data_IF_579818703912
#
_entry.id   IF_579818703912
#
_cell.length_a   1.000
_cell.length_b   1.000
_cell.length_c   1.000
_cell.angle_alpha   90.00
_cell.angle_beta   90.00
_cell.angle_gamma   90.00
#
_symmetry.space_group_name_H-M   'P 1'
#
loop_
_entity.id
_entity.type
_entity.pdbx_description
1 polymer ?
#
# COMPACT_ATOMS: atom_id res chain seq x y z
N UNK A 1 43.62 1.35 -2.85
CA UNK A 1 42.80 1.95 -1.78
C UNK A 1 41.34 3.00 -2.16
N UNK A 2 41.35 3.94 -3.15
CA UNK A 2 40.58 4.37 -4.25
C UNK A 2 39.31 3.71 -4.56
N UNK A 3 39.81 2.41 -5.14
CA UNK A 3 38.94 1.43 -6.03
C UNK A 3 37.86 1.20 -4.92
N UNK A 4 38.04 0.57 -4.06
CA UNK A 4 36.85 0.01 -2.89
C UNK A 4 36.36 1.04 -2.32
N UNK A 5 36.70 2.13 -1.95
CA UNK A 5 35.58 3.08 -1.81
C UNK A 5 34.71 3.85 -2.79
N UNK A 6 35.21 3.62 -3.90
CA UNK A 6 34.72 3.76 -5.26
C UNK A 6 33.33 2.36 -5.43
N UNK A 7 33.88 1.45 -5.54
CA UNK A 7 32.85 0.38 -5.42
C UNK A 7 31.82 0.39 -4.43
N UNK A 8 32.55 0.61 -2.62
CA UNK A 8 31.14 0.46 -2.06
C UNK A 8 30.48 1.89 -2.19
N UNK A 9 30.80 2.80 -2.98
CA UNK A 9 29.64 3.92 -3.09
C UNK A 9 28.75 3.73 -4.14
N UNK A 10 29.25 3.23 -5.27
CA UNK A 10 28.52 2.49 -6.23
C UNK A 10 27.51 1.12 -5.77
N UNK A 11 28.15 0.27 -5.35
CA UNK A 11 26.89 -0.46 -4.67
C UNK A 11 26.17 0.21 -3.24
N UNK A 12 26.35 1.18 -2.37
CA UNK A 12 25.49 2.44 -1.45
C UNK A 12 24.44 3.03 -2.48
N UNK A 13 24.84 3.25 -3.51
CA UNK A 13 23.57 4.37 -4.32
C UNK A 13 22.78 3.38 -5.60
N UNK A 14 23.31 2.07 -5.63
CA UNK A 14 22.39 1.75 -6.39
C UNK A 14 21.27 0.87 -5.38
N UNK A 15 21.66 0.46 -4.16
CA UNK A 15 20.40 -0.04 -3.28
C UNK A 15 19.50 1.25 -2.50
N UNK A 16 19.78 1.99 -3.18
CA UNK A 16 19.17 3.18 -2.76
C UNK A 16 18.19 3.92 -3.80
N UNK A 17 18.53 3.45 -4.97
CA UNK A 17 17.63 3.57 -5.92
C UNK A 17 16.81 2.66 -6.29
N UNK A 18 17.24 0.88 -6.25
CA UNK A 18 16.63 0.29 -6.12
C UNK A 18 15.16 0.01 -4.98
N UNK A 19 15.51 0.57 -3.56
CA UNK A 19 14.88 0.80 -2.08
C UNK A 19 13.58 1.97 -3.39
N UNK A 20 14.16 3.02 -3.38
CA UNK A 20 13.22 4.14 -3.56
C UNK A 20 12.57 3.99 -5.38
N UNK A 21 12.67 3.02 -6.13
CA UNK A 21 12.05 2.30 -7.29
C UNK A 21 10.60 1.51 -6.94
N UNK A 22 11.54 0.58 -5.84
CA UNK A 22 10.65 -0.02 -4.90
C UNK A 22 9.39 0.39 -4.47
N UNK A 23 9.36 1.66 -3.47
CA UNK A 23 8.53 2.48 -2.72
C UNK A 23 7.25 3.27 -3.83
N UNK A 24 8.19 3.48 -4.70
CA UNK A 24 7.41 4.44 -6.05
C UNK A 24 6.53 3.35 -6.58
N UNK A 25 6.70 1.99 -6.83
CA UNK A 25 5.97 1.08 -7.65
C UNK A 25 4.59 0.64 -6.49
N UNK A 26 5.01 0.43 -4.98
CA UNK A 26 4.26 0.29 -4.32
C UNK A 26 2.98 0.65 -4.37
N UNK A 27 3.40 2.42 -4.16
CA UNK A 27 2.62 3.56 -4.11
C UNK A 27 1.63 3.30 -5.17
N UNK A 28 2.27 3.47 -6.59
CA UNK A 28 1.51 3.58 -8.05
C UNK A 28 -0.08 1.98 -7.86
N UNK A 29 0.82 0.78 -6.90
CA UNK A 29 0.15 -0.33 -6.82
C UNK A 29 -0.89 0.43 -6.40
N UNK A 30 -1.38 0.61 -4.92
CA UNK A 30 -2.08 0.93 -4.39
C UNK A 30 -2.93 1.88 -4.72
N UNK A 31 -2.43 3.28 -5.43
CA UNK A 31 -3.29 4.36 -6.67
C UNK A 31 -4.00 3.22 -6.96
N UNK A 32 -3.48 2.37 -8.10
CA UNK A 32 -4.15 2.02 -8.93
C UNK A 32 -5.63 0.51 -8.32
N UNK A 33 -5.07 0.34 -7.25
CA UNK A 33 -6.17 -0.63 -6.16
C UNK A 33 -7.36 0.35 -5.75
N UNK A 34 -6.97 1.37 -5.25
CA UNK A 34 -7.68 2.14 -4.99
C UNK A 34 -8.55 3.39 -6.00
N UNK A 35 -8.08 3.45 -6.56
CA UNK A 35 -9.04 3.81 -8.14
C UNK A 35 -10.30 3.01 -8.70
N UNK A 36 -9.85 1.46 -8.85
CA UNK A 36 -10.57 0.32 -8.86
C UNK A 36 -11.57 0.25 -7.97
N UNK A 37 -11.60 0.27 -6.95
CA UNK A 37 -12.07 0.28 -5.37
C UNK A 37 -13.30 1.21 -6.14
N UNK A 38 -12.80 2.19 -6.18
CA UNK A 38 -14.07 3.45 -6.36
C UNK A 38 -14.81 3.21 -7.61
N UNK A 39 -14.11 2.89 -8.17
CA UNK A 39 -14.86 2.85 -10.00
C UNK A 39 -16.12 0.78 -9.94
N UNK A 40 -15.64 0.15 -8.65
CA UNK A 40 -16.40 -0.53 -8.77
C UNK A 40 -17.95 -0.25 -7.83
N UNK A 41 -17.42 0.72 -6.97
CA UNK A 41 -18.73 1.15 -6.62
C UNK A 41 -19.68 2.05 -7.44
N UNK A 42 -18.76 3.19 -7.95
CA UNK A 42 -19.62 3.76 -8.69
C UNK A 42 -20.43 3.02 -10.18
N UNK A 43 -19.74 2.23 -10.44
CA UNK A 43 -20.38 1.16 -11.49
C UNK A 43 -21.38 0.49 -10.82
N UNK A 44 -21.99 0.14 -9.82
CA UNK A 44 -22.25 -0.75 -8.94
C UNK A 44 -21.95 -2.21 -9.71
N UNK A 45 -20.65 -2.20 -10.08
CA UNK A 45 -19.91 -3.80 -11.41
C UNK A 45 -18.68 -4.27 -10.02
N UNK A 46 -18.24 -5.56 -10.26
CA UNK A 46 -17.36 -6.04 -9.63
C UNK A 46 -15.99 -5.94 -10.87
N UNK A 47 -15.44 -4.04 -10.22
CA UNK A 47 -14.24 -4.51 -11.07
C UNK A 47 -12.67 -4.84 -10.26
N UNK A 48 -12.72 -5.19 -9.29
CA UNK A 48 -11.90 -5.26 -7.92
C UNK A 48 -12.61 -6.77 -7.72
N UNK A 49 -11.49 -7.74 -7.04
CA UNK A 49 -11.35 -8.71 -6.50
C UNK A 49 -10.92 -8.06 -5.22
N UNK A 50 -11.48 -8.71 -4.00
CA UNK A 50 -10.78 -8.24 -2.88
C UNK A 50 -9.92 -9.11 -2.80
N UNK A 51 -9.10 -8.30 -1.68
CA UNK A 51 -7.60 -9.35 -1.88
C UNK A 51 -6.96 -8.77 -0.86
N UNK A 52 -5.88 -9.92 0.32
CA UNK A 52 -5.72 -9.32 1.15
C UNK A 52 -4.34 -8.14 1.47
N UNK A 53 -4.11 -7.96 2.27
CA UNK A 53 -3.15 -6.63 2.39
C UNK A 53 -1.65 -7.65 2.08
N UNK A 54 -1.55 -8.85 2.86
CA UNK A 54 -0.18 -9.74 2.42
C UNK A 54 -0.10 -10.31 0.75
N UNK A 55 -1.03 -10.24 0.27
CA UNK A 55 -1.16 -11.29 -0.72
C UNK A 55 -1.28 -10.00 -1.86
N UNK A 56 -0.90 -8.63 -1.40
CA UNK A 56 -0.59 -7.68 -2.57
C UNK A 56 0.77 -7.78 -2.49
N UNK A 57 1.44 -7.03 -3.92
CA UNK A 57 2.94 -7.03 -4.22
C UNK A 57 3.69 -6.56 -3.28
N UNK A 58 2.84 -5.40 -2.44
CA UNK A 58 3.81 -4.37 -1.41
C UNK A 58 3.89 -5.93 0.06
N UNK A 59 2.54 -6.42 0.12
CA UNK A 59 2.27 -7.15 1.12
C UNK A 59 3.81 -8.50 1.06
N UNK A 60 3.65 -9.16 0.11
CA UNK A 60 4.24 -10.09 -0.41
C UNK A 60 5.98 -9.52 -0.32
N UNK A 61 6.15 -8.27 -0.49
CA UNK A 61 7.22 -7.71 -0.49
C UNK A 61 8.26 -7.62 1.09
N UNK A 62 6.28 -7.17 1.86
CA UNK A 62 7.10 -6.77 3.30
C UNK A 62 6.97 -7.91 3.74
N UNK A 63 6.92 -9.05 3.69
CA UNK A 63 6.83 -10.38 4.56
C UNK A 63 8.28 -10.96 4.20
N UNK A 64 9.38 -10.48 3.50
CA UNK A 64 10.09 -10.92 2.75
C UNK A 64 11.42 -10.04 2.39
N UNK A 65 12.05 -9.67 0.92
CA UNK A 65 12.56 -8.73 1.36
C UNK A 65 12.77 -7.25 2.00
N UNK A 66 11.06 -6.81 1.63
CA UNK A 66 11.12 -5.48 2.48
C UNK A 66 11.39 -5.98 4.10
N UNK A 67 11.39 -7.17 4.87
CA UNK A 67 11.81 -7.14 6.10
C UNK A 67 13.39 -7.69 6.74
N UNK A 68 14.36 -7.82 5.20
CA UNK A 68 15.54 -8.48 4.78
C UNK A 68 15.93 -6.96 5.67
N UNK A 69 15.74 -5.81 4.35
CA UNK A 69 16.31 -4.43 3.95
C UNK A 69 15.84 -3.63 5.07
N UNK A 70 14.51 -3.71 5.60
CA UNK A 70 13.92 -2.38 6.38
C UNK A 70 13.68 -3.05 7.91
N UNK A 71 13.57 -4.58 8.04
CA UNK A 71 13.05 -4.79 9.34
C UNK A 71 13.70 -3.95 10.69
N UNK A 72 14.26 -3.20 10.51
CA UNK A 72 15.16 -2.55 11.72
C UNK A 72 14.75 -1.47 11.76
N UNK A 73 13.95 -0.97 10.32
CA UNK A 73 13.68 0.48 11.02
C UNK A 73 12.45 0.35 11.43
N UNK A 74 11.82 1.76 11.94
CA UNK A 74 10.69 1.61 12.80
C UNK A 74 9.56 2.22 11.90
N UNK A 75 9.98 2.75 10.63
CA UNK A 75 8.51 2.84 9.48
C UNK A 75 7.86 1.21 8.91
N UNK A 76 8.90 0.79 9.04
CA UNK A 76 8.81 -0.85 8.57
C UNK A 76 7.83 -1.28 9.39
N UNK A 77 7.57 -1.21 10.88
CA UNK A 77 6.82 -1.86 12.36
C UNK A 77 5.40 -1.09 11.67
N UNK A 78 5.51 -0.01 11.39
CA UNK A 78 4.63 1.44 11.81
C UNK A 78 3.53 1.32 10.46
N UNK A 79 4.15 0.34 9.03
CA UNK A 79 3.28 0.64 7.91
C UNK A 79 2.49 -0.57 8.18
N UNK A 80 2.39 -1.72 8.79
CA UNK A 80 1.58 -2.52 8.23
C UNK A 80 0.23 -2.59 9.03
N UNK A 81 0.04 -1.58 9.91
CA UNK A 81 -1.36 -0.85 10.65
C UNK A 81 -2.30 -0.25 9.02
N UNK A 82 -1.54 0.50 8.45
CA UNK A 82 -2.29 1.61 7.45
C UNK A 82 -2.34 0.43 6.21
N UNK A 83 -1.38 -0.28 6.18
CA UNK A 83 -1.86 -1.34 4.71
C UNK A 83 -2.82 -2.39 5.22
N UNK A 84 -3.00 -2.53 5.81
CA UNK A 84 -4.30 -3.67 6.43
C UNK A 84 -5.28 -2.33 6.72
N UNK A 85 -5.68 -1.80 7.38
CA UNK A 85 -6.59 -0.84 7.30
C UNK A 85 -7.37 -0.06 5.22
N UNK A 86 -5.90 0.22 4.32
CA UNK A 86 -6.30 0.28 3.49
C UNK A 86 -7.53 -0.87 2.63
N UNK A 87 -6.94 -1.94 2.55
CA UNK A 87 -7.30 -2.77 2.53
C UNK A 87 -8.20 -3.62 2.85
N UNK A 88 -8.66 -3.66 4.28
CA UNK A 88 -10.40 -3.67 4.84
C UNK A 88 -11.40 -2.69 4.67
N UNK A 89 -11.13 -1.55 4.45
CA UNK A 89 -12.27 -0.37 4.27
C UNK A 89 -12.29 -0.55 2.63
N UNK A 90 -11.73 -1.08 1.77
CA UNK A 90 -12.05 -1.08 0.50
C UNK A 90 -12.44 -2.59 0.08
N UNK A 91 -11.78 -4.00 0.70
CA UNK A 91 -12.79 -4.51 0.71
C UNK A 91 -14.03 -4.69 1.08
N UNK A 92 -14.68 -4.12 2.19
CA UNK A 92 -15.71 -3.70 2.56
C UNK A 92 -16.49 -3.36 2.02
N UNK A 93 -16.20 -2.50 1.29
CA UNK A 93 -17.21 -1.47 0.36
C UNK A 93 -17.73 -2.71 -0.85
N UNK A 94 -16.41 -3.31 -1.45
CA UNK A 94 -16.91 -4.23 -2.50
C UNK A 94 -17.87 -5.17 -1.82
N UNK A 95 -18.04 -5.80 -0.71
CA UNK A 95 -18.97 -6.76 -0.32
C UNK A 95 -20.49 -6.29 -0.58
N UNK A 96 -20.85 -4.76 -0.23
CA UNK A 96 -22.30 -3.96 -0.42
C UNK A 96 -22.35 -4.12 -2.20
N UNK A 97 -21.71 -4.52 -3.54
CA UNK A 97 -21.73 -4.65 -4.46
C UNK A 97 -22.21 -6.26 -4.34
N UNK A 98 -21.58 -7.14 -3.79
CA UNK A 98 -22.36 -8.40 -3.90
C UNK A 98 -23.97 -8.84 -3.58
N UNK A 99 -23.99 -7.98 -2.49
CA UNK A 99 -25.45 -7.53 -1.96
C UNK A 99 -26.36 -7.27 -2.50
N UNK A 100 -26.31 -6.35 -3.36
CA UNK A 100 -27.24 -5.86 -4.46
C UNK A 100 -26.97 -4.43 -4.54
N UNK A 101 -27.82 -3.74 -5.19
CA UNK A 101 -28.10 -2.06 -5.15
C UNK A 101 -28.89 -1.59 -4.00
N UNK A 102 -29.99 -2.40 -3.35
CA UNK A 102 -30.26 -1.81 -2.44
C UNK A 102 -29.81 -1.98 -1.23
N UNK A 103 -28.70 -2.84 -0.92
CA UNK A 103 -28.18 -2.84 0.32
C UNK A 103 -27.06 -1.48 -0.36
N UNK A 104 -26.38 -1.15 -1.26
CA UNK A 104 -25.47 -0.36 -1.34
C UNK A 104 -25.91 0.93 -1.32
N UNK A 105 -27.43 1.20 -1.10
CA UNK A 105 -28.13 2.54 -1.31
C UNK A 105 -28.48 2.73 0.53
N UNK A 106 -28.72 1.37 1.26
CA UNK A 106 -28.94 1.68 2.27
C UNK A 106 -27.50 1.91 3.39
N UNK A 107 -26.68 1.65 2.69
CA UNK A 107 -25.26 1.59 3.57
C UNK A 107 -24.23 2.47 2.98
N UNK A 108 -25.12 3.54 2.07
CA UNK A 108 -24.27 4.79 1.53
C UNK A 108 -23.51 5.58 2.97
N UNK A 109 -23.73 6.07 3.53
CA UNK A 109 -22.93 6.64 4.70
C UNK A 109 -21.38 6.06 5.12
N UNK A 110 -22.04 4.47 5.06
CA UNK A 110 -20.71 3.58 5.77
C UNK A 110 -19.99 3.57 4.32
N UNK A 111 -20.26 3.48 3.01
CA UNK A 111 -19.42 3.23 1.99
C UNK A 111 -18.53 4.37 1.78
N UNK A 112 -19.38 5.47 1.98
CA UNK A 112 -18.22 6.97 2.17
C UNK A 112 -17.55 7.22 3.84
N UNK A 113 -17.64 6.72 4.24
CA UNK A 113 -16.91 6.35 5.74
C UNK A 113 -15.40 5.49 5.61
N UNK A 114 -15.88 3.93 5.03
CA UNK A 114 -14.89 2.90 4.42
C UNK A 114 -14.07 4.24 3.88
N UNK A 115 -14.52 4.79 2.64
CA UNK A 115 -13.43 5.61 1.92
C UNK A 115 -12.63 6.49 2.20
N UNK A 116 -13.01 7.26 2.93
CA UNK A 116 -12.47 8.71 3.96
C UNK A 116 -11.66 7.90 4.88
N UNK A 117 -11.75 6.76 5.33
CA UNK A 117 -10.61 6.00 6.26
C UNK A 117 -9.47 5.12 5.48
N UNK A 118 -10.12 4.42 4.57
CA UNK A 118 -9.23 3.99 3.15
C UNK A 118 -7.77 5.09 2.84
N UNK A 119 -8.33 6.36 2.85
CA UNK A 119 -7.31 7.48 1.87
C UNK A 119 -6.51 7.68 3.53
N UNK A 120 -7.69 8.50 4.42
CA UNK A 120 -6.59 8.68 5.61
C UNK A 120 -5.55 7.44 5.89
N UNK A 121 -5.82 6.29 5.59
CA UNK A 121 -4.67 4.87 6.12
C UNK A 121 -3.77 5.23 4.90
N UNK A 122 -4.38 5.14 3.64
CA UNK A 122 -2.83 5.53 2.69
C UNK A 122 -2.21 6.73 2.74
N UNK A 123 -2.52 7.71 2.89
CA UNK A 123 -1.62 9.00 3.25
C UNK A 123 -0.63 8.85 4.18
N UNK A 124 -1.11 8.33 5.61
CA UNK A 124 -0.27 7.62 6.54
C UNK A 124 0.50 6.54 5.74
N UNK A 125 -0.07 5.31 5.51
CA UNK A 125 0.94 4.55 4.75
C UNK A 125 2.60 5.36 3.78
N UNK A 126 1.68 6.19 2.89
CA UNK A 126 2.42 6.78 1.97
C UNK A 126 3.96 7.31 2.16
N UNK A 127 3.33 8.48 3.55
CA UNK A 127 4.49 9.30 4.32
C UNK A 127 5.47 8.09 5.16
N UNK A 128 4.89 6.96 5.47
CA UNK A 128 5.47 6.24 6.49
C UNK A 128 6.66 5.38 5.44
N UNK A 129 5.97 5.12 4.52
CA UNK A 129 7.03 4.77 3.27
C UNK A 129 8.20 5.49 2.65
N UNK A 130 8.01 6.56 2.70
CA UNK A 130 9.08 7.66 2.20
C UNK A 130 9.96 7.91 3.42
N UNK A 131 9.19 8.23 4.85
CA UNK A 131 10.70 8.17 5.88
C UNK A 131 11.29 6.98 6.03
N UNK A 132 10.87 5.78 5.60
CA UNK A 132 11.57 4.12 5.52
C UNK A 132 12.43 4.87 4.99
N UNK A 133 12.91 5.07 3.73
CA UNK A 133 13.94 5.96 2.75
C UNK A 133 14.86 6.63 3.79
N UNK A 134 14.34 7.44 4.08
CA UNK A 134 15.02 8.37 4.74
C UNK A 134 15.97 8.05 6.53
N UNK A 135 15.26 6.54 6.57
CA UNK A 135 15.48 5.84 8.16
C UNK A 135 16.72 5.01 7.69
N UNK A 136 16.79 4.68 6.12
CA UNK A 136 18.14 3.76 5.58
C UNK A 136 18.35 4.12 4.63
N UNK A 137 19.45 4.94 4.42
CA UNK A 137 20.11 6.11 3.17
C UNK A 137 20.59 5.40 2.59
#
# INVERSE_FOLDING_TARGET
ISLNESSSQIVGSSHHMENSTFIILAKIDHILYKARAYNSIMQCAKNLDPIDSHQCRMGQWYDDEGKERFGRTNCYNLMRDPHVLVHQKANKNLTYIQEGQDRMLENGNEIIDNFKEMESASDRLFTLLDSMLAENP
#
